data_IF_302650644800
#
_entry.id   IF_302650644800
#
_cell.length_a   1.000
_cell.length_b   1.000
_cell.length_c   1.000
_cell.angle_alpha   90.00
_cell.angle_beta   90.00
_cell.angle_gamma   90.00
#
_symmetry.space_group_name_H-M   'P 1'
#
loop_
_entity.id
_entity.type
_entity.pdbx_description
1 polymer ?
#
# COMPACT_ATOMS: atom_id res chain seq x y z
N UNK A 1 -6.68 21.29 34.88
CA UNK A 1 -7.12 22.47 34.44
C UNK A 1 -6.50 22.82 33.65
N UNK A 2 -6.92 23.17 32.32
CA UNK A 2 -6.41 23.37 31.08
C UNK A 2 -5.23 24.68 30.86
N UNK A 3 -3.80 24.53 30.22
CA UNK A 3 -3.15 25.49 30.42
C UNK A 3 -3.61 26.84 29.98
N UNK A 4 -4.51 26.77 28.92
CA UNK A 4 -5.36 27.92 28.17
C UNK A 4 -6.04 28.52 29.64
N UNK A 5 -7.15 27.76 30.50
CA UNK A 5 -7.79 28.72 31.36
C UNK A 5 -6.85 29.10 32.23
N UNK A 6 -5.79 28.60 32.92
CA UNK A 6 -4.98 29.21 33.58
C UNK A 6 -4.15 30.54 32.77
N UNK A 7 -3.98 30.56 31.80
CA UNK A 7 -3.60 31.76 30.74
C UNK A 7 -5.21 32.86 31.19
N UNK A 8 -5.89 32.33 30.37
CA UNK A 8 -7.22 33.67 30.81
C UNK A 8 -7.33 33.80 32.03
N UNK A 9 -7.20 33.22 33.23
CA UNK A 9 -7.17 33.86 35.03
C UNK A 9 -6.27 35.10 35.23
N UNK A 10 -4.69 34.56 34.80
CA UNK A 10 -3.76 35.71 34.36
C UNK A 10 -4.09 36.54 34.11
N UNK A 11 -4.46 36.98 32.75
CA UNK A 11 -4.82 37.77 31.93
C UNK A 11 -5.75 38.77 32.80
N UNK A 12 -7.09 37.28 32.93
CA UNK A 12 -8.44 38.65 34.02
C UNK A 12 -7.57 38.90 35.47
N UNK A 13 -7.07 38.17 35.92
CA UNK A 13 -6.44 39.26 37.08
C UNK A 13 -5.51 40.31 37.12
N UNK A 14 -4.76 40.50 35.77
CA UNK A 14 -3.88 41.62 35.64
C UNK A 14 -5.05 42.41 34.92
N UNK A 15 -5.88 42.35 34.20
CA UNK A 15 -7.04 43.08 33.55
C UNK A 15 -7.64 43.90 34.37
N UNK A 16 -7.90 42.85 35.71
CA UNK A 16 -9.41 43.40 37.00
C UNK A 16 -8.21 43.92 38.01
N UNK A 17 -7.37 44.01 38.21
CA UNK A 17 -6.55 44.51 38.80
C UNK A 17 -6.78 46.38 38.95
N UNK A 18 -6.34 47.03 40.22
CA UNK A 18 -6.12 48.28 41.04
C UNK A 18 -5.45 49.04 40.16
N UNK A 19 -5.69 50.10 38.93
CA UNK A 19 -4.64 51.21 38.45
C UNK A 19 -4.10 51.97 39.79
N UNK A 20 -2.77 52.14 39.94
CA UNK A 20 -1.96 52.87 40.57
C UNK A 20 -1.94 54.49 40.11
N UNK A 21 -2.62 55.01 41.10
CA UNK A 21 -2.42 56.64 40.40
C UNK A 21 -1.19 57.44 40.13
N UNK A 22 -1.43 58.22 38.46
CA UNK A 22 -0.05 58.74 37.99
C UNK A 22 0.86 57.81 37.14
N UNK A 23 0.60 56.34 37.66
CA UNK A 23 1.97 55.89 36.87
C UNK A 23 1.12 54.26 36.14
N UNK A 24 1.52 53.92 35.00
CA UNK A 24 1.15 52.99 34.07
C UNK A 24 0.68 51.53 34.64
N UNK A 25 0.95 51.07 36.23
CA UNK A 25 0.73 50.10 36.52
C UNK A 25 -0.35 49.61 37.62
N UNK A 26 -0.62 48.53 37.77
CA UNK A 26 -1.43 47.98 38.08
C UNK A 26 -1.30 46.69 39.30
N UNK A 27 -2.70 46.93 39.89
CA UNK A 27 -2.00 45.80 41.50
C UNK A 27 -2.90 44.81 41.89
N UNK A 28 -2.21 43.97 42.00
CA UNK A 28 -2.92 42.38 41.63
C UNK A 28 -2.49 41.55 43.03
N UNK A 29 -3.16 40.64 43.20
CA UNK A 29 -2.99 39.75 44.63
C UNK A 29 -2.04 38.82 44.43
N UNK A 30 -0.67 39.13 45.49
CA UNK A 30 0.51 38.30 45.03
C UNK A 30 -0.25 36.93 45.09
N UNK A 31 -0.80 36.76 46.16
CA UNK A 31 -1.17 35.03 46.00
C UNK A 31 -1.40 34.30 44.90
N UNK A 32 -2.77 34.94 44.68
CA UNK A 32 -3.36 34.55 43.52
C UNK A 32 -2.52 34.17 42.48
N UNK A 33 -1.33 35.09 42.16
CA UNK A 33 -1.01 34.88 40.32
C UNK A 33 0.26 33.97 41.18
N UNK A 34 0.84 33.95 42.28
CA UNK A 34 1.74 32.66 42.77
C UNK A 34 0.80 30.99 42.43
N UNK A 35 -0.46 30.95 42.68
CA UNK A 35 -1.54 30.03 42.95
C UNK A 35 -1.39 29.41 41.36
N UNK A 36 -1.18 30.56 40.50
CA UNK A 36 -1.89 30.47 39.00
C UNK A 36 -0.45 29.93 38.18
N UNK A 37 0.77 30.50 39.02
CA UNK A 37 2.10 30.34 38.25
C UNK A 37 2.46 28.58 38.68
N UNK A 38 2.05 28.36 40.21
CA UNK A 38 2.73 26.92 40.58
C UNK A 38 1.29 26.11 39.89
N UNK A 39 0.27 26.16 39.10
CA UNK A 39 -0.70 25.56 38.58
C UNK A 39 -0.35 25.36 37.28
N UNK A 40 0.68 26.09 36.91
CA UNK A 40 0.95 26.45 34.87
C UNK A 40 2.33 25.35 35.42
N UNK A 41 2.80 25.33 36.27
CA UNK A 41 4.16 24.55 36.32
C UNK A 41 3.83 23.44 36.52
N UNK A 42 3.21 22.72 37.31
CA UNK A 42 2.74 21.69 37.37
C UNK A 42 2.10 21.03 36.12
N UNK A 43 1.19 21.12 34.94
CA UNK A 43 0.31 21.59 34.01
C UNK A 43 0.63 21.60 32.88
N UNK A 44 1.20 22.53 32.53
CA UNK A 44 2.43 22.89 31.03
C UNK A 44 3.94 21.54 30.95
N UNK A 45 4.13 21.67 31.25
CA UNK A 45 5.19 20.43 31.08
C UNK A 45 4.42 19.26 30.81
N UNK A 46 3.45 18.70 31.51
CA UNK A 46 3.02 17.00 31.05
C UNK A 46 2.34 17.86 29.29
N UNK A 47 1.09 18.25 29.66
CA UNK A 47 0.51 18.76 28.19
C UNK A 47 1.87 19.08 26.57
N UNK A 48 2.83 19.60 27.05
CA UNK A 48 3.61 19.47 26.01
C UNK A 48 4.61 17.90 26.04
N UNK A 49 4.64 17.53 27.01
CA UNK A 49 5.17 15.87 26.48
C UNK A 49 4.37 14.89 25.64
N UNK A 50 2.86 15.55 26.07
CA UNK A 50 1.80 14.78 25.51
C UNK A 50 1.68 14.78 24.17
N UNK A 51 1.66 16.49 24.06
CA UNK A 51 1.61 16.83 22.17
C UNK A 51 2.89 16.25 21.64
N UNK A 52 4.25 16.44 22.43
CA UNK A 52 4.99 15.87 21.61
C UNK A 52 5.36 14.33 21.20
N UNK A 53 4.72 13.71 22.58
CA UNK A 53 4.23 12.60 21.98
C UNK A 53 3.36 11.84 20.87
N UNK A 54 2.38 12.77 20.52
CA UNK A 54 1.23 12.17 19.63
C UNK A 54 2.08 12.83 18.18
N UNK A 55 2.69 13.71 18.18
CA UNK A 55 3.73 13.97 17.00
C UNK A 55 4.16 12.88 16.73
N UNK A 56 5.21 12.61 17.49
CA UNK A 56 6.04 11.47 17.57
C UNK A 56 5.26 10.50 16.85
N UNK A 57 4.49 9.88 17.79
CA UNK A 57 3.47 8.61 16.97
C UNK A 57 2.63 8.60 15.80
N UNK A 58 2.17 10.29 15.39
CA UNK A 58 1.84 10.15 14.22
C UNK A 58 2.84 10.04 13.39
N UNK A 59 4.28 10.67 13.61
CA UNK A 59 5.16 10.41 12.60
C UNK A 59 5.57 8.75 12.39
N UNK A 60 5.66 8.41 13.44
CA UNK A 60 5.97 6.90 13.26
C UNK A 60 4.76 5.49 12.49
N UNK A 61 3.62 6.17 12.81
CA UNK A 61 2.69 5.57 12.25
C UNK A 61 2.62 5.89 11.03
N UNK A 62 2.71 6.85 10.27
CA UNK A 62 3.20 7.38 9.14
C UNK A 62 4.05 6.60 8.32
N UNK A 63 5.06 6.32 9.01
CA UNK A 63 6.18 5.80 7.94
C UNK A 63 5.85 4.48 7.93
N UNK A 64 5.28 3.57 8.88
CA UNK A 64 4.81 2.61 8.88
C UNK A 64 3.94 2.38 7.85
N UNK A 65 2.65 3.02 7.70
CA UNK A 65 1.98 2.79 6.80
C UNK A 65 2.70 3.03 5.04
N UNK A 66 3.46 4.04 5.21
CA UNK A 66 4.39 3.88 3.72
C UNK A 66 4.96 2.70 3.90
N UNK A 67 5.64 2.30 4.44
CA UNK A 67 6.09 0.66 4.36
C UNK A 67 5.44 -0.24 3.94
N UNK A 68 4.11 0.11 4.60
CA UNK A 68 3.45 -1.42 4.65
C UNK A 68 2.67 -1.11 2.98
N UNK A 69 2.35 0.10 2.68
CA UNK A 69 1.75 0.65 1.31
C UNK A 69 2.73 -0.14 0.03
N UNK A 70 3.98 0.34 0.40
CA UNK A 70 5.28 0.03 -0.66
C UNK A 70 5.51 -1.33 -0.83
N UNK A 71 5.01 -2.38 0.33
CA UNK A 71 5.13 -3.71 0.52
C UNK A 71 4.08 -4.24 -0.37
N UNK A 72 2.69 -3.82 0.02
CA UNK A 72 2.25 -4.28 -0.63
C UNK A 72 1.79 -4.17 -2.18
N UNK A 73 2.42 -2.76 -2.73
CA UNK A 73 3.02 -2.61 -3.99
C UNK A 73 4.28 -3.66 -4.97
N UNK A 74 4.63 -3.93 -4.05
CA UNK A 74 6.09 -4.75 -4.55
C UNK A 74 5.30 -6.35 -4.59
N UNK A 75 4.67 -6.87 -3.45
CA UNK A 75 4.02 -7.93 -3.56
C UNK A 75 2.91 -8.16 -4.65
N UNK A 76 1.96 -7.35 -4.98
CA UNK A 76 1.59 -7.07 -6.33
C UNK A 76 1.83 -7.48 -7.65
N UNK A 77 3.17 -6.32 -7.84
CA UNK A 77 4.21 -6.77 -8.94
C UNK A 77 4.36 -7.77 -8.90
N UNK A 78 5.18 -8.56 -8.03
CA UNK A 78 5.76 -9.98 -8.18
C UNK A 78 4.79 -10.96 -8.89
N UNK A 79 3.79 -10.76 -8.12
CA UNK A 79 2.62 -11.61 -8.63
C UNK A 79 2.02 -11.29 -9.59
N UNK A 80 1.97 -9.76 -10.25
CA UNK A 80 1.54 -9.82 -11.60
C UNK A 80 2.55 -10.67 -13.13
N UNK A 81 3.89 -10.05 -12.41
CA UNK A 81 4.76 -11.08 -13.13
C UNK A 81 4.49 -12.11 -13.63
N UNK A 82 4.42 -13.17 -12.17
CA UNK A 82 4.87 -14.46 -12.41
C UNK A 82 3.22 -14.77 -13.06
N UNK A 83 2.27 -14.30 -12.95
CA UNK A 83 0.90 -14.43 -13.65
C UNK A 83 1.03 -14.36 -15.30
N UNK A 84 1.57 -13.18 -15.56
CA UNK A 84 2.04 -13.00 -17.11
C UNK A 84 3.18 -14.00 -17.98
N UNK A 85 3.95 -14.51 -16.86
CA UNK A 85 4.62 -15.86 -17.08
C UNK A 85 4.27 -16.96 -17.24
N UNK A 86 3.36 -17.68 -16.10
CA UNK A 86 2.57 -18.50 -16.56
C UNK A 86 1.50 -18.22 -17.70
N UNK A 87 0.73 -17.56 -17.88
CA UNK A 87 -0.09 -17.27 -19.18
C UNK A 87 0.85 -17.74 -20.66
N UNK A 88 1.63 -16.97 -20.64
CA UNK A 88 3.14 -17.09 -21.86
C UNK A 88 3.19 -18.59 -21.86
N UNK A 89 4.01 -18.87 -20.85
CA UNK A 89 3.90 -20.55 -21.08
C UNK A 89 2.80 -21.32 -21.33
N UNK A 90 1.74 -21.07 -20.28
CA UNK A 90 0.22 -22.00 -21.19
C UNK A 90 -0.07 -21.60 -22.79
N UNK A 91 0.60 -20.44 -23.05
CA UNK A 91 -0.11 -20.10 -24.69
C UNK A 91 0.98 -20.58 -25.88
N UNK A 92 2.18 -20.45 -24.94
CA UNK A 92 3.03 -21.45 -25.91
C UNK A 92 3.00 -23.07 -25.97
N UNK A 93 3.04 -23.67 -25.20
CA UNK A 93 1.97 -25.23 -24.66
C UNK A 93 1.08 -25.12 -25.66
N UNK A 94 -0.09 -24.47 -25.22
CA UNK A 94 -1.32 -24.51 -26.62
C UNK A 94 -1.01 -24.64 -28.08
N UNK A 95 0.33 -23.43 -28.60
CA UNK A 95 0.72 -23.26 -29.76
C UNK A 95 1.16 -24.77 -30.24
N UNK A 96 1.73 -24.81 -29.47
CA UNK A 96 2.85 -26.54 -29.38
C UNK A 96 1.96 -27.60 -30.00
N UNK A 97 0.87 -27.76 -28.82
CA UNK A 97 0.12 -28.44 -29.06
C UNK A 97 -0.72 -28.69 -30.46
N UNK A 98 -0.92 -27.38 -30.91
CA UNK A 98 -1.78 -27.55 -32.37
C UNK A 98 -0.88 -27.99 -33.40
N UNK A 99 0.21 -27.15 -33.27
CA UNK A 99 1.08 -27.56 -34.19
C UNK A 99 1.42 -29.14 -34.58
N UNK A 100 1.51 -29.84 -33.14
CA UNK A 100 1.58 -31.08 -33.00
C UNK A 100 0.41 -32.26 -33.95
N UNK A 101 -0.71 -31.37 -33.48
CA UNK A 101 -1.92 -31.93 -34.06
C UNK A 101 -2.35 -31.78 -35.48
N UNK A 102 -1.62 -30.72 -36.37
CA UNK A 102 -1.58 -30.34 -37.75
C UNK A 102 -0.91 -31.10 -38.30
N UNK A 103 0.72 -31.44 -37.41
CA UNK A 103 1.69 -32.41 -38.02
C UNK A 103 1.14 -33.80 -37.95
N UNK A 104 0.23 -34.40 -37.31
CA UNK A 104 0.08 -35.75 -37.26
C UNK A 104 -0.92 -35.69 -38.06
N UNK A 105 -1.96 -34.54 -37.90
CA UNK A 105 -2.96 -35.06 -39.45
C UNK A 105 -2.47 -35.12 -40.84
N UNK A 106 -1.18 -34.50 -41.15
CA UNK A 106 -0.61 -34.35 -42.27
C UNK A 106 0.02 -35.73 -42.22
N UNK A 107 0.87 -36.35 -41.34
CA UNK A 107 1.67 -37.62 -41.85
C UNK A 107 0.10 -38.66 -42.12
N UNK A 108 -1.37 -38.30 -40.95
CA UNK A 108 -2.50 -39.63 -41.24
C UNK A 108 -2.94 -39.79 -43.01
N UNK A 109 -2.65 -38.31 -43.10
CA UNK A 109 -2.62 -38.00 -44.47
C UNK A 109 -2.40 -38.72 -46.00
N UNK A 110 -1.15 -38.45 -45.82
CA UNK A 110 0.13 -38.73 -46.31
C UNK A 110 0.30 -40.56 -46.25
N UNK A 111 0.26 -40.82 -44.96
CA UNK A 111 0.03 -42.29 -44.90
C UNK A 111 -1.30 -43.60 -45.31
N UNK A 112 -2.30 -42.53 -45.38
CA UNK A 112 -3.69 -43.25 -46.00
C UNK A 112 -3.48 -43.35 -47.40
N UNK A 113 -3.31 -42.41 -47.79
CA UNK A 113 -2.84 -41.57 -49.90
C UNK A 113 -1.95 -42.98 -50.24
N UNK A 114 -0.86 -42.94 -49.52
CA UNK A 114 0.27 -43.85 -49.91
C UNK A 114 0.15 -45.52 -49.70
N UNK A 115 -1.03 -46.05 -48.47
CA UNK A 115 -1.55 -47.05 -48.52
C UNK A 115 -2.52 -47.16 -49.71
N UNK A 116 -3.66 -46.77 -49.92
CA UNK A 116 -4.07 -46.09 -50.87
C UNK A 116 -3.62 -46.47 -52.38
N UNK A 117 -2.61 -46.15 -52.97
CA UNK A 117 -1.91 -45.85 -53.62
C UNK A 117 -1.01 -47.37 -53.99
N UNK A 118 -0.42 -47.99 -53.09
CA UNK A 118 0.27 -49.20 -52.91
C UNK A 118 -0.96 -50.19 -52.97
N UNK A 119 -2.22 -49.93 -52.37
CA UNK A 119 -3.55 -51.17 -52.68
C UNK A 119 -3.18 -51.46 -54.29
N UNK A 120 -3.72 -50.04 -54.92
CA UNK A 120 -3.84 -49.86 -56.36
C UNK A 120 -3.19 -50.42 -57.29
N UNK A 121 -1.62 -50.29 -56.79
CA UNK A 121 -0.59 -50.83 -57.68
C UNK A 121 0.02 -52.26 -57.14
N UNK A 122 -0.69 -52.77 -55.96
CA UNK A 122 -0.96 -54.27 -56.21
C UNK A 122 -1.51 -55.13 -56.90
N UNK A 123 -2.90 -54.36 -56.72
CA UNK A 123 -4.37 -54.89 -57.63
C UNK A 123 -3.78 -54.95 -58.93
N UNK A 124 -3.54 -53.51 -59.82
CA UNK A 124 -3.05 -53.77 -60.99
C UNK A 124 -1.80 -54.81 -61.52
N UNK A 125 -0.99 -55.03 -60.80
CA UNK A 125 0.17 -56.17 -60.71
C UNK A 125 -1.10 -57.72 -60.94
N UNK A 126 -1.71 -57.38 -59.79
CA UNK A 126 -2.42 -59.10 -60.03
C UNK A 126 -3.27 -59.24 -61.52
N UNK A 127 -3.88 -58.09 -61.90
CA UNK A 127 -4.71 -57.61 -62.81
C UNK A 127 -4.23 -58.52 -64.13
N UNK A 128 -2.25 -57.72 -64.17
CA UNK A 128 -1.39 -58.05 -65.59
C UNK A 128 -1.28 -59.05 -65.61
N UNK A 129 -1.14 -59.92 -64.44
CA UNK A 129 -0.62 -61.71 -64.48
C UNK A 129 -1.93 -62.35 -64.24
N UNK A 130 -2.94 -62.03 -64.36
CA UNK A 130 -3.93 -62.93 -65.18
C UNK A 130 -4.47 -63.14 -66.67
#
# INVERSE_FOLDING_TARGET
>A
MDVLVLIDKLDDSIHNGKPVPLTDQVRVEREEIYDILDQMRATVPEEIKQARWIVKERQEMLAEAKREAERIIREARDQQERLINQQEVVRLAERQAEDIVEEARSREREIRLGAEDYADDILNTLEVNL
#
